data_IF_607328129638
#
_entry.id   IF_607328129638
#
_cell.length_a   1.000
_cell.length_b   1.000
_cell.length_c   1.000
_cell.angle_alpha   90.00
_cell.angle_beta   90.00
_cell.angle_gamma   90.00
#
_symmetry.space_group_name_H-M   'P 1'
#
loop_
_entity.id
_entity.type
_entity.pdbx_description
1 polymer ?
#
# COMPACT_ATOMS: atom_id res chain seq x y z
N UNK A 1 34.31 -21.41 22.55
CA UNK A 1 33.53 -20.64 22.79
C UNK A 1 32.37 -21.45 21.23
N UNK A 2 31.28 -22.20 21.45
CA UNK A 2 30.94 -23.03 20.11
C UNK A 2 29.75 -22.04 20.02
N UNK A 3 29.63 -21.10 18.94
CA UNK A 3 28.73 -20.31 18.55
C UNK A 3 27.31 -21.23 18.59
N UNK A 4 26.39 -20.97 19.02
CA UNK A 4 24.73 -21.57 18.84
C UNK A 4 24.45 -21.53 17.52
N UNK A 5 24.07 -22.77 16.84
CA UNK A 5 24.07 -22.90 15.63
C UNK A 5 22.75 -21.78 14.97
N UNK A 6 21.52 -21.60 16.43
CA UNK A 6 20.79 -20.45 16.19
C UNK A 6 21.01 -19.21 16.41
N UNK A 7 21.91 -18.46 16.62
CA UNK A 7 22.22 -17.10 16.67
C UNK A 7 23.35 -16.65 15.58
N UNK A 8 24.04 -17.45 14.96
CA UNK A 8 24.35 -17.24 13.71
C UNK A 8 23.08 -17.27 12.79
N UNK A 9 21.98 -18.25 13.02
CA UNK A 9 21.47 -18.11 11.89
C UNK A 9 20.28 -17.37 11.86
N UNK A 10 19.90 -16.43 12.98
CA UNK A 10 18.97 -15.28 12.95
C UNK A 10 19.95 -13.79 12.49
N UNK A 11 21.24 -14.00 12.72
CA UNK A 11 22.08 -12.51 12.30
C UNK A 11 22.25 -12.93 10.86
N UNK A 12 22.28 -13.92 9.85
CA UNK A 12 22.02 -13.85 9.00
C UNK A 12 20.83 -13.26 8.22
N UNK A 13 19.56 -14.01 9.07
CA UNK A 13 18.49 -13.73 8.31
C UNK A 13 18.04 -11.93 8.82
N UNK A 14 18.62 -11.43 9.67
CA UNK A 14 19.01 -9.76 9.66
C UNK A 14 19.40 -9.30 9.11
N UNK A 15 20.59 -10.04 8.82
CA UNK A 15 21.76 -9.47 7.39
C UNK A 15 21.03 -9.28 6.19
N UNK A 16 20.00 -10.57 5.62
CA UNK A 16 19.57 -10.49 4.94
C UNK A 16 17.95 -9.95 4.85
N UNK A 17 17.11 -9.82 5.73
CA UNK A 17 16.24 -8.68 5.57
C UNK A 17 17.15 -7.03 5.27
N UNK A 18 17.97 -6.87 5.92
CA UNK A 18 18.83 -5.29 5.80
C UNK A 18 18.97 -4.91 4.45
N UNK A 19 19.72 -6.16 3.67
CA UNK A 19 20.24 -6.67 1.82
C UNK A 19 18.31 -6.22 1.25
N UNK A 20 17.82 -7.26 1.58
CA UNK A 20 16.58 -7.17 0.64
C UNK A 20 16.02 -5.62 0.91
N UNK A 21 16.00 -4.70 2.31
CA UNK A 21 15.73 -3.57 2.51
C UNK A 21 15.91 -2.31 1.67
N UNK A 22 17.30 -2.69 1.12
CA UNK A 22 18.20 -1.67 0.60
C UNK A 22 17.91 -1.82 -1.08
N UNK A 23 17.89 -3.38 -1.65
CA UNK A 23 17.31 -3.85 -2.71
C UNK A 23 15.75 -2.97 -3.22
N UNK A 24 14.64 -2.61 -2.51
CA UNK A 24 13.27 -2.75 -2.59
C UNK A 24 12.84 -1.87 -2.10
N UNK A 25 13.97 -0.60 -1.78
CA UNK A 25 13.61 0.83 -1.38
C UNK A 25 13.32 1.69 -2.43
N UNK A 26 13.41 1.36 -3.48
CA UNK A 26 12.79 2.14 -4.93
C UNK A 26 11.43 1.79 -4.75
N UNK A 27 10.92 0.56 -4.51
CA UNK A 27 9.35 0.72 -4.63
C UNK A 27 8.23 1.74 -3.48
N UNK A 28 9.10 2.27 -2.53
CA UNK A 28 8.32 3.09 -2.10
C UNK A 28 8.07 4.51 -2.68
N UNK A 29 9.57 4.92 -3.29
CA UNK A 29 9.70 6.06 -4.30
C UNK A 29 8.75 5.67 -5.67
N UNK A 30 8.66 4.51 -6.03
CA UNK A 30 8.14 4.73 -6.97
C UNK A 30 6.55 4.26 -6.80
N UNK A 31 5.81 4.04 -6.00
CA UNK A 31 4.82 3.98 -5.08
C UNK A 31 4.64 5.30 -5.32
N UNK A 32 5.38 6.45 -4.52
CA UNK A 32 5.26 7.56 -4.71
C UNK A 32 4.63 8.29 -5.80
N UNK A 33 5.70 7.84 -6.60
CA UNK A 33 5.39 8.49 -8.39
C UNK A 33 4.48 8.01 -8.72
N UNK A 34 3.76 7.08 -8.87
CA UNK A 34 2.56 6.05 -9.26
C UNK A 34 1.59 6.89 -8.81
N UNK A 35 1.39 7.31 -7.44
CA UNK A 35 0.68 8.06 -6.60
C UNK A 35 -0.05 9.36 -7.28
N UNK A 36 1.27 10.30 -7.59
CA UNK A 36 0.99 11.23 -7.74
C UNK A 36 0.56 11.55 -9.44
N UNK A 37 1.01 10.54 -10.37
CA UNK A 37 0.94 10.56 -11.82
C UNK A 37 -0.71 10.31 -11.68
N UNK A 38 -1.54 9.15 -11.38
CA UNK A 38 -2.96 8.88 -11.16
C UNK A 38 -3.61 10.10 -10.19
N UNK A 39 -2.78 10.94 -9.90
CA UNK A 39 -3.65 11.64 -8.97
C UNK A 39 -4.49 11.50 -7.87
N UNK A 40 -4.23 10.38 -7.32
CA UNK A 40 -5.00 9.67 -6.02
C UNK A 40 -5.47 10.52 -4.72
N UNK A 41 -4.32 11.25 -4.22
CA UNK A 41 -4.29 12.53 -3.98
C UNK A 41 -5.51 13.41 -3.86
N UNK A 42 -5.61 13.59 -5.15
CA UNK A 42 -6.75 14.60 -5.46
C UNK A 42 -7.99 14.29 -5.60
N UNK A 43 -7.67 12.60 -6.14
CA UNK A 43 -9.34 11.38 -6.51
C UNK A 43 -9.70 11.69 -4.73
N UNK A 44 -8.97 11.26 -3.69
CA UNK A 44 -9.29 11.00 -2.23
C UNK A 44 -10.01 12.30 -1.79
N UNK A 45 -9.38 13.24 -1.42
CA UNK A 45 -9.83 14.89 -1.43
C UNK A 45 -10.85 15.08 -2.08
N UNK A 46 -11.25 15.12 -3.70
CA UNK A 46 -12.88 15.47 -4.54
C UNK A 46 -13.69 14.33 -3.56
N UNK A 47 -13.64 13.03 -3.02
CA UNK A 47 -14.71 12.29 -2.66
C UNK A 47 -15.29 12.73 -1.08
N UNK A 48 -14.18 13.47 -0.77
CA UNK A 48 -14.68 14.42 0.98
C UNK A 48 -14.78 13.22 1.83
N UNK A 49 -14.87 11.97 1.85
CA UNK A 49 -14.97 11.07 2.88
C UNK A 49 -13.85 10.09 2.49
N UNK A 50 -13.62 8.92 3.42
CA UNK A 50 -12.97 7.97 2.90
C UNK A 50 -13.23 7.21 1.89
N UNK A 51 -12.78 6.46 1.13
CA UNK A 51 -13.06 6.13 -0.45
C UNK A 51 -12.23 4.71 -0.56
N UNK A 52 -13.39 3.72 -1.09
CA UNK A 52 -13.39 2.22 -1.22
C UNK A 52 -12.44 1.96 -2.55
N UNK A 53 -11.55 0.89 -1.85
CA UNK A 53 -10.48 0.70 -3.24
C UNK A 53 -11.35 0.40 -4.35
N UNK A 54 -12.59 -0.21 -4.89
CA UNK A 54 -13.33 0.14 -5.53
C UNK A 54 -13.77 1.19 -6.43
N UNK A 55 -14.38 2.31 -5.40
CA UNK A 55 -14.67 3.63 -5.57
C UNK A 55 -13.40 4.19 -5.66
N UNK A 56 -12.16 3.77 -5.71
CA UNK A 56 -10.78 4.68 -5.91
C UNK A 56 -10.95 4.35 -7.33
N UNK A 57 -10.62 2.75 -7.42
CA UNK A 57 -10.42 2.33 -9.12
C UNK A 57 -11.09 3.27 -10.26
N UNK A 58 -12.89 3.33 -10.05
CA UNK A 58 -13.72 3.81 -10.59
C UNK A 58 -13.50 4.95 -11.01
N UNK A 59 -12.80 5.99 -10.02
CA UNK A 59 -12.78 7.38 -9.99
C UNK A 59 -11.24 7.49 -11.25
N UNK A 60 -10.52 6.21 -10.89
CA UNK A 60 -9.31 6.88 -11.40
C UNK A 60 -9.53 5.77 -12.85
N UNK A 61 -10.61 5.49 -13.38
CA UNK A 61 -11.00 4.37 -14.32
C UNK A 61 -9.74 2.98 -14.99
N UNK A 62 -9.61 2.85 -13.68
CA UNK A 62 -8.83 1.70 -13.52
C UNK A 62 -9.48 0.34 -13.95
N UNK A 63 -9.21 -0.35 -15.56
CA UNK A 63 -9.04 -1.27 -15.93
C UNK A 63 -9.83 -2.69 -14.66
N UNK A 64 -10.35 -3.69 -14.46
CA UNK A 64 -10.93 -4.72 -13.96
C UNK A 64 -9.89 -5.36 -13.07
N UNK A 65 -8.98 -5.60 -14.25
CA UNK A 65 -7.78 -6.71 -14.62
C UNK A 65 -6.07 -6.05 -13.28
N UNK A 66 -6.47 -4.64 -13.38
CA UNK A 66 -5.62 -4.30 -12.65
C UNK A 66 -5.78 -3.68 -11.25
N UNK A 67 -7.28 -3.79 -10.79
CA UNK A 67 -7.59 -3.26 -9.60
C UNK A 67 -6.84 -3.74 -7.99
N UNK A 68 -6.20 -5.21 -8.43
CA UNK A 68 -5.47 -5.69 -7.43
C UNK A 68 -4.19 -5.40 -7.66
N UNK A 69 -3.36 -4.86 -8.82
CA UNK A 69 -2.50 -3.96 -8.68
C UNK A 69 -2.53 -2.28 -7.92
N UNK A 70 -3.32 -1.62 -8.28
CA UNK A 70 -3.98 -0.65 -7.36
C UNK A 70 -4.18 -0.91 -5.74
N UNK A 71 -4.81 -1.95 -5.11
CA UNK A 71 -5.08 -2.38 -4.05
C UNK A 71 -3.25 -2.61 -3.65
N UNK A 72 -2.52 -3.61 -4.01
CA UNK A 72 -0.91 -3.74 -4.02
C UNK A 72 -0.15 -2.12 -4.03
N UNK A 73 -0.18 -1.27 -4.45
CA UNK A 73 0.24 0.22 -4.64
C UNK A 73 -0.40 0.85 -3.59
N UNK A 74 -1.90 1.05 -2.97
CA UNK A 74 -2.52 1.58 -1.67
C UNK A 74 -2.01 1.06 -0.23
N UNK A 75 -1.38 -0.71 -0.62
CA UNK A 75 -1.19 -1.10 1.03
C UNK A 75 0.42 -0.21 0.81
N UNK A 76 1.29 -0.46 -0.11
CA UNK A 76 2.61 -0.04 0.15
C UNK A 76 2.64 1.32 0.66
N UNK A 77 1.70 2.16 0.00
CA UNK A 77 1.48 4.06 0.55
C UNK A 77 1.18 3.95 1.74
N UNK A 78 0.07 3.24 2.26
CA UNK A 78 -0.37 3.02 3.25
C UNK A 78 1.03 2.57 4.81
N UNK A 79 1.64 1.78 4.02
CA UNK A 79 2.76 1.15 4.95
C UNK A 79 3.59 2.30 5.14
N UNK A 80 4.07 3.38 4.28
CA UNK A 80 4.72 4.48 4.33
C UNK A 80 4.25 5.38 4.69
N UNK A 81 2.85 5.48 5.35
CA UNK A 81 2.56 6.46 6.16
C UNK A 81 1.94 8.11 5.18
N UNK A 82 1.84 7.36 3.95
CA UNK A 82 1.18 8.63 3.08
C UNK A 82 -0.20 8.92 2.92
N UNK A 83 -0.98 7.37 2.88
CA UNK A 83 -2.67 7.34 3.67
C UNK A 83 -2.68 6.75 4.50
N UNK A 84 -4.11 6.60 5.31
CA UNK A 84 -4.56 5.26 6.47
C UNK A 84 -5.71 5.06 6.10
N UNK A 85 -5.82 3.55 6.42
CA UNK A 85 -6.46 3.11 5.88
C UNK A 85 -7.46 3.10 7.47
N UNK A 86 -9.26 3.18 6.92
CA UNK A 86 -10.05 3.20 7.96
C UNK A 86 -11.17 2.68 7.25
N UNK A 87 -12.56 2.56 8.71
CA UNK A 87 -13.26 1.75 8.09
C UNK A 87 -15.05 2.76 7.83
N UNK A 88 -14.86 2.58 6.64
CA UNK A 88 -16.24 3.27 5.77
C UNK A 88 -17.40 3.22 6.46
N UNK A 89 -17.87 3.69 7.11
CA UNK A 89 -19.47 3.80 8.13
C UNK A 89 -20.80 3.87 6.69
N UNK A 90 -21.30 2.78 6.59
CA UNK A 90 -21.96 2.12 5.89
C UNK A 90 -23.38 3.32 6.02
N UNK A 91 -23.02 4.10 5.28
CA UNK A 91 -24.81 4.85 4.94
C UNK A 91 -25.54 3.74 4.80
N UNK A 92 -26.54 3.13 5.86
CA UNK A 92 -27.56 2.57 4.89
C UNK A 92 -28.23 3.27 3.87
N UNK A 93 -28.38 2.25 2.53
CA UNK A 93 -28.76 2.42 1.73
C UNK A 93 -30.19 2.38 1.60
N UNK A 94 -31.51 3.09 1.48
CA UNK A 94 -32.79 2.85 1.67
C UNK A 94 -33.45 1.92 0.44
N UNK A 95 -33.54 1.03 1.18
CA UNK A 95 -34.38 -0.30 0.69
C UNK A 95 -35.33 0.03 -0.35
N UNK A 96 -35.59 -0.08 -1.42
CA UNK A 96 -36.42 -0.27 -2.17
C UNK A 96 -37.68 -1.04 -2.19
#
# INVERSE_FOLDING_TARGET
>A
MELNHGEKSEDLFRAQSHIYHHIFNFIDSMSLKCAVRLGIADVIHSHERPITLPELAKALSIHPSRTASLGRLMRALVHSGIFAVTEVAQAKQPMH
#
